data_IF_131451961453
#
_entry.id   IF_131451961453
#
_cell.length_a   1.000
_cell.length_b   1.000
_cell.length_c   1.000
_cell.angle_alpha   90.00
_cell.angle_beta   90.00
_cell.angle_gamma   90.00
#
_symmetry.space_group_name_H-M   'P 1'
#
loop_
_entity.id
_entity.type
_entity.pdbx_description
1 polymer ?
#
# COMPACT_ATOMS: atom_id res chain seq x y z
N UNK A 1 -16.99 -19.39 -13.77
CA UNK A 1 -15.61 -19.89 -12.77
C UNK A 1 -14.79 -19.09 -13.72
N UNK A 2 -14.29 -18.41 -13.09
CA UNK A 2 -12.77 -17.69 -13.60
C UNK A 2 -11.71 -18.25 -12.93
N UNK A 3 -10.27 -18.51 -13.52
CA UNK A 3 -9.08 -19.71 -12.64
C UNK A 3 -8.03 -18.79 -13.68
N UNK A 4 -6.85 -18.21 -12.95
CA UNK A 4 -5.97 -17.95 -13.11
C UNK A 4 -4.69 -18.63 -12.22
N UNK A 5 -3.73 -19.17 -13.05
CA UNK A 5 -2.87 -19.61 -12.72
C UNK A 5 -1.78 -18.91 -12.51
N UNK A 6 -0.83 -18.76 -11.66
CA UNK A 6 0.47 -17.60 -11.78
C UNK A 6 1.52 -18.01 -10.90
N UNK A 7 2.48 -17.34 -11.15
CA UNK A 7 3.71 -17.65 -10.47
C UNK A 7 3.85 -15.88 -9.87
N UNK A 8 3.74 -15.87 -8.65
CA UNK A 8 4.20 -15.02 -7.83
C UNK A 8 5.83 -15.06 -7.63
N UNK A 9 6.25 -13.76 -7.78
CA UNK A 9 8.09 -13.86 -7.70
C UNK A 9 7.65 -12.45 -6.66
N UNK A 10 9.51 -12.71 -5.63
CA UNK A 10 9.53 -12.26 -4.94
C UNK A 10 9.39 -10.34 -5.17
N UNK A 11 10.15 -9.97 -6.21
CA UNK A 11 9.64 -8.31 -6.61
C UNK A 11 8.01 -7.73 -6.69
N UNK A 12 7.41 -8.74 -7.38
CA UNK A 12 5.88 -8.82 -6.80
C UNK A 12 5.37 -8.51 -5.82
N UNK A 13 5.89 -9.03 -4.66
CA UNK A 13 5.31 -9.01 -3.49
C UNK A 13 6.11 -7.53 -3.02
N UNK A 14 7.13 -7.40 -3.42
CA UNK A 14 8.38 -6.09 -2.75
C UNK A 14 7.71 -4.48 -3.32
N UNK A 15 7.03 -4.92 -4.27
CA UNK A 15 6.14 -3.75 -5.44
C UNK A 15 5.30 -3.48 -4.51
N UNK A 16 4.35 -4.19 -4.16
CA UNK A 16 2.93 -4.10 -3.36
C UNK A 16 3.27 -3.57 -1.96
N UNK A 17 4.58 -4.01 -1.21
CA UNK A 17 5.01 -3.78 -0.41
C UNK A 17 5.46 -2.71 0.15
N UNK A 18 6.21 -2.04 -0.78
CA UNK A 18 7.08 -0.86 -1.04
C UNK A 18 5.95 0.84 -1.16
N UNK A 19 4.80 0.33 -2.03
CA UNK A 19 3.38 0.63 -2.25
C UNK A 19 2.71 1.31 -1.14
N UNK A 20 1.90 -0.11 0.14
CA UNK A 20 1.90 -0.05 1.03
C UNK A 20 1.77 0.88 2.05
N UNK A 21 3.88 1.00 2.14
CA UNK A 21 4.36 1.75 2.88
C UNK A 21 4.75 3.26 2.73
N UNK A 22 4.82 3.42 1.57
CA UNK A 22 4.69 5.00 0.94
C UNK A 22 3.47 5.43 1.15
N UNK A 23 2.25 5.25 0.87
CA UNK A 23 0.94 5.33 1.65
C UNK A 23 0.74 6.31 2.94
N UNK A 24 1.00 4.82 4.01
CA UNK A 24 1.52 4.63 4.70
C UNK A 24 1.99 6.20 5.72
N UNK A 25 3.69 6.24 4.54
CA UNK A 25 4.37 7.37 4.97
C UNK A 25 3.61 8.46 4.92
N UNK A 26 2.93 8.61 3.51
CA UNK A 26 2.36 10.31 3.06
C UNK A 26 1.15 10.63 4.21
N UNK A 27 0.42 9.39 4.37
CA UNK A 27 -0.51 9.75 5.47
C UNK A 27 0.12 10.20 7.21
N UNK A 28 1.20 9.45 7.54
CA UNK A 28 2.26 10.26 8.61
C UNK A 28 2.52 11.22 8.34
N UNK A 29 3.18 11.75 7.06
CA UNK A 29 3.72 12.99 6.56
C UNK A 29 2.51 14.19 6.86
N UNK A 30 1.58 13.81 5.90
CA UNK A 30 0.55 14.79 6.56
C UNK A 30 0.03 15.04 8.05
N UNK A 31 -0.01 14.22 8.58
CA UNK A 31 -0.89 14.22 9.83
C UNK A 31 0.36 15.14 10.50
N UNK A 32 1.97 15.03 10.49
CA UNK A 32 2.72 15.37 11.47
C UNK A 32 2.47 17.41 10.60
N UNK A 33 2.70 17.48 9.11
CA UNK A 33 2.21 18.41 8.76
C UNK A 33 1.29 19.37 9.31
N UNK A 34 -0.01 18.84 9.15
CA UNK A 34 -1.10 19.38 10.15
C UNK A 34 -1.00 19.76 11.40
N UNK A 35 -0.11 18.78 12.34
CA UNK A 35 -0.11 19.14 13.44
C UNK A 35 1.26 20.34 14.08
N UNK A 36 2.04 20.27 13.54
CA UNK A 36 3.59 20.95 13.60
C UNK A 36 3.34 22.49 12.64
N UNK A 37 2.46 22.27 11.21
CA UNK A 37 2.24 23.56 11.26
C UNK A 37 1.49 24.92 11.64
N UNK A 38 0.51 24.95 12.61
CA UNK A 38 -0.09 25.40 13.54
C UNK A 38 0.56 25.75 14.18
N UNK A 39 1.19 24.82 15.46
CA UNK A 39 2.41 25.12 16.22
C UNK A 39 3.12 26.32 16.18
N UNK A 40 4.07 25.92 14.84
CA UNK A 40 5.05 26.63 14.08
C UNK A 40 4.66 28.00 13.94
N UNK A 41 3.30 28.35 13.26
CA UNK A 41 2.69 29.72 13.41
C UNK A 41 2.40 30.54 14.54
N UNK A 42 2.11 29.10 15.65
CA UNK A 42 1.72 30.00 17.22
C UNK A 42 2.90 30.39 17.54
N UNK A 43 4.24 29.87 17.70
CA UNK A 43 5.47 30.32 17.78
C UNK A 43 5.50 31.59 17.27
N UNK A 44 5.71 31.40 15.93
CA UNK A 44 5.73 32.76 14.83
C UNK A 44 5.50 33.82 15.46
N UNK A 45 4.43 33.59 16.02
CA UNK A 45 2.83 34.63 16.07
C UNK A 45 3.73 35.78 17.52
N UNK A 46 3.58 34.42 18.39
CA UNK A 46 4.44 34.56 19.65
C UNK A 46 5.60 36.11 19.46
N UNK A 47 6.43 35.16 19.02
CA UNK A 47 8.22 36.05 18.52
C UNK A 47 7.55 37.20 17.41
N UNK A 48 6.90 37.64 16.97
CA UNK A 48 6.39 38.31 15.98
C UNK A 48 6.36 39.72 16.44
N UNK A 49 6.02 39.92 17.79
CA UNK A 49 6.44 41.46 18.86
C UNK A 49 8.11 41.74 18.58
N UNK A 50 9.00 40.91 18.68
CA UNK A 50 10.41 41.09 18.65
C UNK A 50 11.54 41.25 17.61
N UNK A 51 10.98 39.81 16.27
CA UNK A 51 11.70 39.70 15.11
C UNK A 51 11.20 40.33 13.64
N UNK A 52 12.17 40.61 13.11
CA UNK A 52 11.74 40.97 11.69
C UNK A 52 11.04 39.72 10.76
N UNK A 53 9.79 40.16 10.52
CA UNK A 53 9.05 39.38 9.00
C UNK A 53 9.45 37.89 8.44
N UNK A 54 10.93 38.80 8.04
CA UNK A 54 11.74 37.75 7.29
C UNK A 54 12.60 36.81 8.40
N UNK A 55 13.13 37.29 8.85
CA UNK A 55 13.49 36.42 9.58
C UNK A 55 13.02 35.12 10.14
N UNK A 56 11.38 35.32 10.28
CA UNK A 56 10.37 34.71 10.68
C UNK A 56 10.39 33.80 9.45
N UNK A 57 10.10 33.83 8.73
CA UNK A 57 9.96 33.54 7.63
C UNK A 57 11.22 32.07 7.08
N UNK A 58 11.88 33.39 7.27
CA UNK A 58 13.40 31.68 6.88
C UNK A 58 13.51 30.83 7.94
N UNK A 59 13.26 31.23 9.17
CA UNK A 59 12.96 30.20 9.92
C UNK A 59 12.20 28.97 9.86
N UNK A 60 11.05 29.06 9.74
CA UNK A 60 9.48 28.64 9.52
C UNK A 60 9.81 27.46 7.84
N UNK A 61 10.30 28.44 6.75
CA UNK A 61 10.91 27.93 5.70
C UNK A 61 12.22 26.37 6.25
N UNK A 62 13.10 26.74 7.16
CA UNK A 62 14.40 25.98 7.29
C UNK A 62 13.65 24.56 8.40
N UNK A 63 12.65 25.04 9.35
CA UNK A 63 12.01 24.13 9.52
C UNK A 63 10.89 23.28 8.81
N UNK A 64 10.51 23.46 8.66
CA UNK A 64 9.49 22.98 7.50
C UNK A 64 10.71 22.38 6.09
N UNK A 65 11.63 22.48 5.65
CA UNK A 65 12.52 21.54 4.63
C UNK A 65 13.18 20.68 5.63
N UNK A 66 13.40 20.90 6.98
CA UNK A 66 14.38 19.94 7.77
C UNK A 66 13.54 18.68 7.98
N UNK A 67 11.82 19.04 8.47
CA UNK A 67 10.89 18.12 9.02
C UNK A 67 10.63 17.22 7.75
N UNK A 68 10.49 17.97 6.66
CA UNK A 68 10.08 16.92 5.26
C UNK A 68 11.10 16.30 5.28
N UNK A 69 12.83 16.58 4.55
CA UNK A 69 14.15 15.42 4.53
C UNK A 69 14.00 14.55 5.22
N UNK A 70 13.59 15.01 7.13
CA UNK A 70 13.69 13.70 7.54
C UNK A 70 12.44 12.72 8.11
N UNK A 71 11.27 13.06 7.79
CA UNK A 71 10.70 12.19 7.61
C UNK A 71 10.35 11.49 6.52
N UNK A 72 10.86 11.70 4.97
CA UNK A 72 11.58 10.82 3.81
C UNK A 72 12.39 9.99 4.11
N UNK A 73 13.36 10.25 4.93
CA UNK A 73 14.73 9.46 5.33
C UNK A 73 13.98 8.28 6.59
N UNK A 74 13.38 8.79 7.31
CA UNK A 74 12.59 7.39 9.02
C UNK A 74 12.20 6.50 7.69
N UNK A 75 10.76 7.30 6.99
CA UNK A 75 10.27 6.13 5.76
C UNK A 75 11.01 5.16 4.88
N UNK A 76 12.18 5.58 4.49
CA UNK A 76 12.75 4.62 3.29
C UNK A 76 13.37 3.52 4.41
N UNK A 77 13.93 3.85 5.68
CA UNK A 77 14.43 2.98 6.53
C UNK A 77 13.21 2.10 6.75
N UNK A 78 12.20 2.39 7.57
CA UNK A 78 10.91 1.97 7.80
C UNK A 78 10.72 0.80 6.59
N UNK A 79 10.40 1.36 5.54
CA UNK A 79 9.90 0.67 4.40
C UNK A 79 11.04 -1.06 4.25
N UNK A 80 12.30 -0.62 4.08
CA UNK A 80 13.39 -1.52 3.79
C UNK A 80 13.55 -2.40 5.50
N UNK A 81 13.30 -1.76 6.07
CA UNK A 81 12.67 -3.20 7.65
C UNK A 81 11.84 -3.93 7.23
N UNK A 82 10.49 -2.94 6.89
CA UNK A 82 9.38 -3.70 7.01
C UNK A 82 9.11 -5.34 5.50
N UNK A 83 9.71 -4.25 4.39
CA UNK A 83 10.14 -5.10 3.24
C UNK A 83 10.94 -6.59 3.64
N UNK A 84 11.94 -6.41 4.04
CA UNK A 84 12.70 -7.54 4.31
C UNK A 84 12.11 -8.44 5.28
N UNK A 85 11.33 -8.02 6.68
CA UNK A 85 10.59 -8.63 7.32
C UNK A 85 9.53 -9.43 7.15
N UNK A 86 9.02 -8.81 6.02
CA UNK A 86 7.76 -9.24 5.42
C UNK A 86 8.32 -10.86 4.15
N UNK A 87 8.99 -10.31 3.49
CA UNK A 87 9.65 -11.26 2.99
C UNK A 87 10.59 -12.47 3.61
N UNK A 88 11.01 -12.19 4.52
CA UNK A 88 11.51 -13.65 5.45
C UNK A 88 10.55 -14.23 5.92
N UNK A 89 9.09 -13.77 6.42
CA UNK A 89 8.31 -14.40 6.65
C UNK A 89 7.62 -15.53 5.41
N UNK A 90 7.72 -14.83 4.07
CA UNK A 90 7.16 -15.15 2.91
C UNK A 90 8.43 -16.33 2.94
N UNK A 91 9.43 -16.50 2.84
CA UNK A 91 10.88 -17.16 2.62
C UNK A 91 10.35 -18.61 3.86
N UNK A 92 10.03 -17.92 5.02
CA UNK A 92 9.59 -18.90 5.91
C UNK A 92 8.49 -19.88 5.47
N UNK A 93 7.36 -19.24 5.23
CA UNK A 93 5.82 -19.97 4.46
C UNK A 93 6.66 -20.88 3.09
N UNK A 94 7.32 -20.42 2.20
CA UNK A 94 7.55 -20.64 1.03
C UNK A 94 8.30 -21.57 0.87
N UNK A 95 9.57 -21.46 1.41
CA UNK A 95 10.99 -21.61 1.45
C UNK A 95 11.90 -21.13 0.60
N UNK A 96 13.02 -21.51 0.05
CA UNK A 96 14.01 -20.71 -0.31
C UNK A 96 14.11 -20.32 -1.68
N UNK A 97 12.74 -20.69 -2.15
CA UNK A 97 11.59 -20.06 -3.49
C UNK A 97 11.72 -18.70 -3.80
N UNK A 98 12.57 -17.97 -4.67
CA UNK A 98 11.86 -16.85 -5.18
C UNK A 98 10.22 -16.75 -6.34
N UNK A 99 10.25 -17.79 -6.37
CA UNK A 99 8.78 -17.80 -7.39
C UNK A 99 7.84 -18.53 -6.18
N UNK A 100 6.58 -18.07 -6.36
CA UNK A 100 5.71 -19.27 -5.49
C UNK A 100 4.63 -19.22 -6.90
N UNK A 101 4.21 -20.58 -7.41
CA UNK A 101 3.24 -21.24 -7.66
C UNK A 101 1.55 -20.94 -7.30
N UNK A 102 0.58 -20.55 -7.43
CA UNK A 102 -0.44 -20.11 -7.04
C UNK A 102 -1.47 -20.36 -7.99
N UNK A 103 -2.71 -20.55 -7.71
CA UNK A 103 -3.70 -20.40 -8.49
C UNK A 103 -4.78 -19.35 -7.87
N UNK A 104 -5.59 -18.13 -8.38
CA UNK A 104 -6.42 -17.76 -7.67
C UNK A 104 -7.87 -18.22 -8.30
N UNK A 105 -8.69 -18.59 -7.86
CA UNK A 105 -10.40 -19.58 -8.68
C UNK A 105 -11.58 -18.21 -7.80
N UNK A 106 -12.08 -17.54 -8.67
CA UNK A 106 -13.29 -17.03 -8.66
C UNK A 106 -14.66 -17.93 -9.28
N UNK A 107 -14.96 -18.29 -7.65
CA UNK A 107 -16.70 -19.15 -7.61
C UNK A 107 -17.62 -18.42 -8.20
N UNK A 108 -18.77 -18.92 -7.61
CA UNK A 108 -19.89 -18.40 -7.70
C UNK A 108 -20.45 -17.49 -6.42
N UNK A 109 -19.87 -18.38 -5.05
CA UNK A 109 -19.95 -17.72 -3.95
C UNK A 109 -19.06 -17.33 -3.02
N UNK A 110 -17.80 -17.70 -3.54
CA UNK A 110 -16.65 -17.53 -2.79
C UNK A 110 -15.43 -17.80 -4.04
N UNK A 111 -14.44 -16.86 -3.57
CA UNK A 111 -12.74 -17.49 -3.85
C UNK A 111 -11.78 -18.08 -3.52
N UNK A 112 -10.65 -18.07 -3.87
CA UNK A 112 -9.86 -19.19 -3.30
C UNK A 112 -8.15 -18.93 -4.08
N UNK A 113 -7.86 -18.86 -2.73
CA UNK A 113 -6.45 -18.75 -3.36
C UNK A 113 -5.79 -20.08 -2.78
N UNK A 114 -5.12 -21.10 -4.22
CA UNK A 114 -4.56 -22.16 -3.75
C UNK A 114 -3.10 -22.04 -4.36
N UNK A 115 -2.37 -22.78 -3.39
CA UNK A 115 -0.88 -22.77 -3.85
C UNK A 115 -0.17 -24.06 -2.90
N UNK A 116 0.45 -24.71 -3.36
CA UNK A 116 1.38 -25.88 -2.35
C UNK A 116 1.35 -25.74 -0.94
N UNK A 117 1.63 -24.69 -0.69
CA UNK A 117 1.89 -24.20 0.83
C UNK A 117 0.97 -23.41 1.55
N UNK A 118 -0.26 -22.70 0.93
CA UNK A 118 -1.25 -21.87 1.19
C UNK A 118 -2.50 -22.53 0.80
N UNK A 119 -3.63 -22.58 1.27
CA UNK A 119 -4.82 -22.75 1.01
C UNK A 119 -5.91 -21.70 1.79
N UNK A 120 -6.23 -20.48 1.04
CA UNK A 120 -6.77 -19.27 1.71
C UNK A 120 -8.24 -19.62 0.84
N UNK A 121 -9.24 -19.37 1.93
CA UNK A 121 -10.83 -19.13 1.20
C UNK A 121 -11.45 -17.99 1.72
N UNK A 122 -12.07 -17.32 0.88
CA UNK A 122 -12.17 -15.88 1.51
C UNK A 122 -14.00 -15.96 0.54
N UNK A 123 -14.88 -15.03 0.99
CA UNK A 123 -16.17 -14.99 0.46
C UNK A 123 -16.50 -13.35 0.23
N UNK A 124 -17.10 -13.25 -1.03
CA UNK A 124 -16.76 -12.00 -1.42
C UNK A 124 -17.14 -10.88 -0.70
N UNK A 125 -18.24 -10.75 0.51
CA UNK A 125 -18.41 -10.02 1.92
C UNK A 125 -17.30 -9.33 2.41
N UNK A 126 -16.23 -10.14 1.85
CA UNK A 126 -15.17 -9.97 2.92
C UNK A 126 -14.18 -8.66 2.22
N UNK A 127 -14.17 -8.68 0.96
CA UNK A 127 -13.67 -7.51 0.34
C UNK A 127 -14.15 -6.19 0.74
N UNK A 128 -13.32 -5.64 0.10
CA UNK A 128 -13.28 -3.95 1.16
C UNK A 128 -12.80 -3.17 -0.04
N UNK A 129 -11.34 -3.50 -0.77
CA UNK A 129 -11.21 -2.28 -1.66
C UNK A 129 -10.42 -3.44 -2.59
N UNK A 130 -9.89 -3.00 -3.67
CA UNK A 130 -9.04 -3.47 -4.69
C UNK A 130 -8.31 -2.37 -5.56
N UNK A 131 -7.02 -2.54 -5.86
CA UNK A 131 -6.14 -1.56 -6.88
C UNK A 131 -5.23 -2.27 -7.96
N UNK A 132 -5.17 -1.18 -8.83
CA UNK A 132 -4.01 -2.28 -10.08
C UNK A 132 -2.78 -1.57 -9.92
N UNK A 133 -1.52 -2.05 -9.86
CA UNK A 133 -0.07 -2.03 -10.33
C UNK A 133 -0.03 -1.99 -11.66
N UNK A 134 0.95 -1.53 -12.45
CA UNK A 134 1.55 -1.99 -13.52
C UNK A 134 1.27 -3.00 -14.24
N UNK A 135 1.18 -4.49 -13.45
CA UNK A 135 1.00 -5.15 -14.03
C UNK A 135 0.37 -6.52 -12.63
N UNK A 136 -0.17 -6.11 -11.73
CA UNK A 136 -0.69 -6.88 -11.07
C UNK A 136 -2.07 -6.27 -10.56
N UNK A 137 -2.98 -7.49 -10.03
CA UNK A 137 -4.61 -6.68 -9.36
C UNK A 137 -3.91 -7.01 -7.74
N UNK A 138 -4.41 -5.92 -6.83
CA UNK A 138 -4.40 -6.06 -5.39
C UNK A 138 -5.91 -5.89 -4.86
N UNK A 139 -5.85 -7.18 -3.82
CA UNK A 139 -7.60 -7.73 -2.99
C UNK A 139 -7.38 -7.34 -1.61
N UNK A 140 -7.61 -5.56 -0.79
CA UNK A 140 -7.48 -5.95 0.54
C UNK A 140 -8.91 -6.58 1.28
N UNK A 141 -9.11 -7.54 2.26
CA UNK A 141 -9.96 -8.02 2.72
C UNK A 141 -10.25 -7.27 4.12
N UNK A 142 -11.57 -7.64 4.95
CA UNK A 142 -11.87 -7.38 6.07
C UNK A 142 -10.42 -7.74 6.75
N UNK A 143 -9.74 -8.49 7.11
CA UNK A 143 -8.68 -9.20 7.94
C UNK A 143 -7.71 -8.33 7.55
N UNK A 144 -7.37 -7.43 6.98
CA UNK A 144 -6.47 -6.74 6.65
C UNK A 144 -5.22 -7.90 5.29
N UNK A 145 -6.08 -8.89 4.95
CA UNK A 145 -5.43 -9.86 4.27
C UNK A 145 -4.89 -9.20 2.77
N UNK A 146 -4.35 -9.16 2.14
CA UNK A 146 -3.32 -8.19 1.15
C UNK A 146 -3.45 -9.46 0.37
N UNK A 147 -3.91 -9.91 -0.66
CA UNK A 147 -3.88 -10.88 -2.23
C UNK A 147 -3.60 -9.96 -3.18
N UNK A 148 -2.39 -10.53 -4.08
CA UNK A 148 -2.29 -10.16 -5.09
C UNK A 148 -1.86 -11.28 -6.07
N UNK A 149 -2.06 -10.81 -7.11
CA UNK A 149 -1.92 -11.99 -8.30
C UNK A 149 -1.94 -10.79 -9.65
N UNK A 150 -0.39 -11.56 -10.49
CA UNK A 150 -0.22 -10.95 -11.87
C UNK A 150 -1.66 -10.96 -13.24
N UNK A 151 -1.60 -9.67 -13.79
CA UNK A 151 -2.62 -9.34 -14.59
C UNK A 151 -2.70 -8.15 -15.44
N UNK A 152 -2.70 -8.27 -16.40
CA UNK A 152 -2.47 -6.93 -17.30
C UNK A 152 -3.38 -5.77 -16.35
N UNK A 153 -3.88 -4.87 -16.25
CA UNK A 153 -5.11 -4.01 -15.95
C UNK A 153 -5.84 -3.75 -17.07
N UNK A 154 -5.27 -3.75 -18.31
CA UNK A 154 -5.96 -3.28 -19.74
C UNK A 154 -6.14 -4.82 -19.98
N UNK A 155 -5.72 -5.66 -19.77
CA UNK A 155 -7.00 -7.50 -20.51
C UNK A 155 -7.71 -7.66 -19.84
N UNK A 156 -9.10 -7.97 -20.91
CA UNK A 156 -10.46 -7.96 -20.80
C UNK A 156 -10.73 -8.95 -19.82
N UNK A 157 -9.93 -9.99 -18.98
CA UNK A 157 -9.80 -11.21 -17.98
C UNK A 157 -9.92 -10.03 -16.53
N UNK A 158 -9.15 -8.91 -16.69
CA UNK A 158 -8.89 -7.91 -15.25
C UNK A 158 -10.40 -6.75 -15.61
N UNK A 159 -11.19 -6.43 -16.43
CA UNK A 159 -12.24 -5.70 -16.43
C UNK A 159 -13.31 -6.70 -16.19
N UNK A 160 -13.00 -8.11 -16.37
CA UNK A 160 -13.85 -9.29 -16.27
C UNK A 160 -14.36 -9.06 -14.47
N UNK A 161 -12.82 -9.64 -14.14
CA UNK A 161 -12.22 -9.46 -12.42
C UNK A 161 -13.08 -8.17 -12.00
N UNK A 162 -12.57 -7.34 -12.23
CA UNK A 162 -12.95 -5.88 -12.19
C UNK A 162 -14.39 -5.83 -11.51
N UNK A 163 -15.80 -6.18 -12.61
CA UNK A 163 -16.55 -6.47 -12.56
C UNK A 163 -17.39 -7.08 -11.30
N UNK A 164 -16.45 -7.87 -11.42
CA UNK A 164 -16.95 -9.26 -10.25
C UNK A 164 -16.95 -8.88 -8.90
N UNK A 165 -15.64 -8.11 -9.10
CA UNK A 165 -15.33 -7.56 -7.04
C UNK A 165 -16.50 -6.68 -6.91
N UNK A 166 -16.47 -5.75 -7.85
CA UNK A 166 -17.74 -4.37 -7.17
C UNK A 166 -19.20 -5.25 -7.50
N UNK A 167 -19.39 -6.42 -8.06
CA UNK A 167 -20.86 -6.65 -8.30
C UNK A 167 -21.02 -7.64 -6.88
N UNK A 168 -20.59 -8.16 -6.79
CA UNK A 168 -20.19 -9.14 -5.62
C UNK A 168 -20.17 -8.85 -4.43
N UNK A 169 -18.72 -8.08 -4.30
CA UNK A 169 -17.66 -7.81 -3.44
C UNK A 169 -18.49 -6.95 -2.81
N UNK A 170 -18.81 -5.70 -3.38
CA UNK A 170 -19.06 -4.40 -2.95
C UNK A 170 -17.78 -3.47 -3.01
N UNK A 171 -16.95 -3.57 -3.37
CA UNK A 171 -15.21 -3.47 -3.30
C UNK A 171 -15.26 -2.30 -3.86
N UNK A 172 -14.38 -1.32 -2.69
CA UNK A 172 -14.12 -0.06 -3.91
C UNK A 172 -12.80 -0.30 -4.44
N UNK A 173 -12.81 0.77 -5.64
CA UNK A 173 -11.28 0.77 -6.18
C UNK A 173 -10.78 1.80 -5.75
N UNK A 174 -9.72 1.60 -5.45
CA UNK A 174 -8.43 2.80 -4.87
C UNK A 174 -8.07 3.67 -6.26
N UNK A 175 -8.25 4.18 -6.38
CA UNK A 175 -7.32 5.31 -7.50
C UNK A 175 -6.33 5.52 -6.55
N UNK A 176 -5.13 5.44 -6.68
CA UNK A 176 -4.01 5.73 -6.59
C UNK A 176 -3.62 7.07 -7.29
N UNK A 177 -3.82 8.66 -6.72
CA UNK A 177 -3.06 9.41 -6.86
C UNK A 177 -1.77 9.78 -6.78
N UNK A 178 -0.69 9.55 -7.94
CA UNK A 178 0.89 9.46 -7.52
C UNK A 178 0.61 11.17 -7.41
#
# INVERSE_FOLDING_TARGET
MIKIEYIMTKNMVENVLKKNVSLYTYKILLIFILIFTPITIFCCGFFCGTLRIEDILLALFIVISSLLIWTQIVCIIITKKRVKNTFERVRIMYGDTDEFPEAIVFEEDKWLVEGEKRSLNFKYEDMVKYFFLDNQLCIVTKGNCLVNFPIDPNSEQAKQIEKLLVQKGNAKKIRWFL
#
